data_IF_943658434641
#
_entry.id   IF_943658434641
#
_cell.length_a   1.000
_cell.length_b   1.000
_cell.length_c   1.000
_cell.angle_alpha   90.00
_cell.angle_beta   90.00
_cell.angle_gamma   90.00
#
_symmetry.space_group_name_H-M   'P 1'
#
loop_
_entity.id
_entity.type
_entity.pdbx_description
1 polymer ?
#
# COMPACT_ATOMS: atom_id res chain seq x y z
N UNK A 1 22.63 41.85 -15.17
CA UNK A 1 23.49 41.48 -15.85
C UNK A 1 23.91 40.04 -16.09
N UNK A 2 23.55 39.46 -17.60
CA UNK A 2 23.42 38.21 -17.69
C UNK A 2 24.60 37.44 -18.01
N UNK A 3 25.32 36.31 -17.55
CA UNK A 3 26.28 35.32 -17.39
C UNK A 3 26.12 33.99 -18.93
N UNK A 4 26.28 34.75 -19.84
CA UNK A 4 26.08 33.38 -21.09
C UNK A 4 26.85 32.41 -20.52
N UNK A 5 26.56 30.77 -20.65
CA UNK A 5 27.22 29.76 -20.71
C UNK A 5 28.21 29.69 -22.27
N UNK A 6 29.11 29.26 -22.63
CA UNK A 6 29.35 28.42 -24.15
C UNK A 6 29.17 27.04 -23.53
N UNK A 7 28.58 26.56 -23.78
CA UNK A 7 28.24 25.02 -24.53
C UNK A 7 29.48 24.59 -25.14
N UNK A 8 30.65 23.86 -25.35
CA UNK A 8 30.73 23.17 -26.73
C UNK A 8 31.67 22.16 -26.40
N UNK A 9 31.03 21.13 -27.41
CA UNK A 9 31.17 19.57 -27.64
C UNK A 9 32.13 19.64 -28.27
N UNK A 10 33.40 18.93 -28.04
CA UNK A 10 34.33 18.24 -28.82
C UNK A 10 34.84 17.03 -27.94
N UNK A 11 33.78 15.66 -28.97
CA UNK A 11 34.33 14.13 -28.56
C UNK A 11 36.13 13.65 -29.03
N UNK A 12 36.75 13.91 -28.22
CA UNK A 12 37.50 13.22 -28.25
C UNK A 12 37.43 11.32 -27.92
N UNK A 13 38.11 10.47 -28.76
CA UNK A 13 37.58 8.76 -29.10
C UNK A 13 38.71 8.35 -28.48
N UNK A 14 38.97 7.52 -27.55
CA UNK A 14 39.88 6.03 -27.20
C UNK A 14 40.38 6.60 -25.62
N UNK A 15 39.66 6.31 -24.78
CA UNK A 15 40.69 5.90 -23.48
C UNK A 15 39.74 4.45 -22.79
N UNK A 16 40.64 3.36 -22.86
CA UNK A 16 40.29 2.37 -22.34
C UNK A 16 40.05 2.75 -21.12
N UNK A 17 38.63 2.91 -20.08
CA UNK A 17 39.02 3.00 -18.52
C UNK A 17 38.71 0.98 -18.56
N UNK A 18 40.07 1.70 -17.30
CA UNK A 18 39.79 -0.19 -16.31
C UNK A 18 38.83 -0.23 -15.49
N UNK A 19 38.33 -1.16 -15.64
CA UNK A 19 37.32 -2.24 -14.70
C UNK A 19 36.75 -1.28 -13.85
N UNK A 20 35.36 -0.46 -14.04
CA UNK A 20 34.28 -0.43 -13.12
C UNK A 20 33.68 -2.16 -13.07
N UNK A 21 34.78 -2.78 -11.82
CA UNK A 21 34.79 -4.12 -11.34
C UNK A 21 33.16 -3.53 -10.38
N UNK A 22 32.36 -3.91 -11.34
CA UNK A 22 31.54 -4.60 -10.29
C UNK A 22 31.33 -6.04 -9.35
N UNK A 23 31.58 -5.44 -8.52
CA UNK A 23 31.88 -6.46 -7.32
C UNK A 23 30.66 -7.30 -7.46
N UNK A 24 30.74 -8.56 -7.83
CA UNK A 24 30.04 -9.28 -8.06
C UNK A 24 30.31 -10.07 -6.73
N UNK A 25 29.46 -8.85 -5.41
CA UNK A 25 29.47 -9.92 -4.02
C UNK A 25 27.49 -9.51 -3.41
N UNK A 26 26.91 -9.81 -4.35
CA UNK A 26 25.41 -10.56 -4.13
C UNK A 26 25.70 -11.93 -4.03
N UNK A 27 25.77 -12.21 -2.80
CA UNK A 27 25.74 -13.58 -2.60
C UNK A 27 25.81 -13.85 -0.98
N UNK A 28 24.71 -12.94 -0.54
CA UNK A 28 23.95 -13.53 0.95
C UNK A 28 23.17 -14.68 0.40
N UNK A 29 23.67 -16.00 -0.24
CA UNK A 29 23.32 -17.16 -0.94
C UNK A 29 22.63 -17.73 0.25
N UNK A 30 20.98 -17.45 0.65
CA UNK A 30 19.93 -17.62 1.94
C UNK A 30 18.95 -17.85 1.37
N UNK A 31 18.61 -16.77 0.17
CA UNK A 31 17.44 -16.34 -0.15
C UNK A 31 16.28 -17.43 0.07
N UNK A 32 16.70 -18.69 -0.07
CA UNK A 32 15.86 -20.15 -0.09
C UNK A 32 15.69 -20.34 1.30
N UNK A 33 16.60 -20.07 2.47
CA UNK A 33 16.58 -20.26 3.91
C UNK A 33 15.59 -18.96 4.28
N UNK A 34 15.21 -18.15 3.65
CA UNK A 34 14.68 -16.45 4.14
C UNK A 34 13.14 -16.95 4.62
N UNK A 35 12.80 -17.64 3.17
CA UNK A 35 11.41 -17.83 3.56
C UNK A 35 10.82 -19.16 4.19
N UNK A 36 11.89 -20.10 4.60
CA UNK A 36 11.85 -21.04 5.73
C UNK A 36 11.57 -20.51 6.79
N UNK A 37 12.71 -19.37 7.29
CA UNK A 37 12.55 -19.22 8.48
C UNK A 37 11.46 -17.40 8.37
N UNK A 38 10.89 -17.03 7.61
CA UNK A 38 9.56 -16.18 7.28
C UNK A 38 8.06 -17.37 7.83
N UNK A 39 8.16 -18.07 6.90
CA UNK A 39 7.24 -19.79 7.17
C UNK A 39 7.20 -19.54 8.86
N UNK A 40 8.03 -20.63 9.02
CA UNK A 40 8.05 -20.67 10.37
C UNK A 40 7.66 -19.84 11.25
N UNK A 41 8.28 -18.32 10.90
CA UNK A 41 8.16 -17.06 12.05
C UNK A 41 6.61 -17.17 12.46
N UNK A 42 5.65 -16.88 10.99
CA UNK A 42 4.37 -16.59 10.76
C UNK A 42 3.32 -18.01 11.55
N UNK A 43 3.79 -19.25 11.19
CA UNK A 43 3.35 -20.42 11.67
C UNK A 43 3.09 -20.21 12.78
N UNK A 44 4.95 -20.13 14.00
CA UNK A 44 4.58 -19.73 15.30
C UNK A 44 3.79 -18.73 16.03
N UNK A 45 3.52 -17.30 14.92
CA UNK A 45 2.81 -16.67 15.70
C UNK A 45 1.08 -16.56 15.37
N UNK A 46 0.95 -17.12 14.29
CA UNK A 46 -0.90 -17.21 13.41
C UNK A 46 -1.56 -17.49 14.98
N UNK A 47 -2.69 -16.69 15.01
CA UNK A 47 -3.66 -16.72 16.53
C UNK A 47 -2.48 -16.65 18.11
N UNK A 48 -1.23 -15.93 17.99
CA UNK A 48 -0.93 -15.70 19.19
C UNK A 48 -0.52 -14.32 19.43
N UNK A 49 -0.81 -13.19 17.93
CA UNK A 49 -0.55 -11.95 17.74
C UNK A 49 -1.94 -11.53 17.31
N UNK A 50 -1.97 -10.15 17.09
CA UNK A 50 -2.78 -9.53 16.71
C UNK A 50 -3.23 -9.95 15.53
N UNK A 51 -4.54 -9.69 14.43
CA UNK A 51 -4.63 -9.60 13.56
C UNK A 51 -3.46 -8.80 12.46
N UNK A 52 -3.48 -7.39 12.47
CA UNK A 52 -2.75 -6.23 12.09
C UNK A 52 -1.30 -6.87 12.18
N UNK A 53 -0.87 -7.39 13.18
CA UNK A 53 1.04 -8.12 13.41
C UNK A 53 0.69 -9.32 12.26
N UNK A 54 -0.26 -10.43 12.05
CA UNK A 54 -0.17 -11.29 11.43
C UNK A 54 -0.15 -11.06 9.98
N UNK A 55 -0.80 -9.78 9.68
CA UNK A 55 -0.68 -8.87 8.46
C UNK A 55 0.76 -8.95 7.90
N UNK A 56 1.11 -7.95 9.14
CA UNK A 56 2.63 -7.47 8.62
C UNK A 56 3.64 -9.17 8.42
N UNK A 57 3.40 -9.86 8.95
CA UNK A 57 4.04 -11.32 9.05
C UNK A 57 3.88 -11.75 7.80
N UNK A 58 2.58 -11.95 7.19
CA UNK A 58 2.16 -12.55 5.58
C UNK A 58 2.51 -11.44 4.80
N UNK A 59 3.06 -10.25 4.50
CA UNK A 59 3.96 -9.39 3.73
C UNK A 59 4.82 -10.08 3.90
N UNK A 60 5.66 -10.24 5.04
CA UNK A 60 7.29 -10.36 5.42
C UNK A 60 7.34 -11.60 4.35
N UNK A 61 6.84 -12.82 4.90
CA UNK A 61 7.10 -13.89 4.31
C UNK A 61 6.40 -14.31 2.58
N UNK A 62 5.66 -13.48 1.86
CA UNK A 62 5.05 -13.12 0.65
C UNK A 62 6.60 -12.42 -0.16
N UNK A 63 6.88 -11.27 0.66
CA UNK A 63 8.78 -11.24 -0.01
C UNK A 63 9.34 -11.99 -0.02
N UNK A 64 9.74 -12.56 0.70
CA UNK A 64 10.85 -13.85 1.06
C UNK A 64 9.94 -14.84 -0.34
N UNK A 65 9.48 -15.20 0.03
CA UNK A 65 8.74 -16.43 -0.77
C UNK A 65 8.93 -15.79 -2.44
N UNK A 66 9.12 -14.65 -2.56
CA UNK A 66 9.26 -13.92 -4.01
C UNK A 66 10.46 -13.76 -4.37
N UNK A 67 11.48 -13.75 -3.12
CA UNK A 67 12.59 -13.27 -3.69
C UNK A 67 13.38 -15.08 -4.00
N UNK A 68 12.67 -16.00 -3.34
CA UNK A 68 13.12 -17.49 -3.76
C UNK A 68 12.27 -18.03 -4.95
N UNK A 69 11.69 -17.30 -5.24
CA UNK A 69 10.86 -17.38 -6.80
C UNK A 69 9.54 -18.30 -7.12
N UNK A 70 9.25 -18.57 -5.66
CA UNK A 70 8.12 -19.01 -5.19
C UNK A 70 6.57 -18.30 -5.26
N UNK A 71 6.45 -17.21 -6.69
CA UNK A 71 5.51 -16.51 -6.92
C UNK A 71 4.08 -17.46 -6.23
N UNK A 72 3.85 -18.32 -6.39
CA UNK A 72 2.72 -19.27 -5.89
C UNK A 72 2.04 -18.45 -4.44
N UNK A 73 3.24 -19.07 -3.77
CA UNK A 73 3.09 -18.77 -2.34
C UNK A 73 2.94 -17.36 -2.07
N UNK A 74 3.88 -16.73 -2.50
CA UNK A 74 3.92 -15.12 -2.22
C UNK A 74 2.49 -14.52 -2.45
N UNK A 75 2.05 -15.03 -3.84
CA UNK A 75 0.25 -14.27 -3.95
C UNK A 75 -0.42 -14.93 -3.12
N UNK A 76 -0.58 -16.13 -2.40
CA UNK A 76 -1.57 -16.23 -1.61
C UNK A 76 -1.46 -15.76 -0.86
N UNK A 77 -0.09 -15.18 0.33
CA UNK A 77 0.20 -14.50 1.45
C UNK A 77 -0.27 -13.50 1.45
N UNK A 78 -0.20 -12.23 0.02
CA UNK A 78 -0.52 -11.11 -0.15
C UNK A 78 -2.14 -10.74 -0.50
N UNK A 79 -2.74 -12.06 -1.17
CA UNK A 79 -4.56 -12.13 -0.19
C UNK A 79 -4.64 -12.39 0.73
N UNK A 80 -4.25 -13.23 1.51
CA UNK A 80 -4.33 -13.42 2.98
C UNK A 80 -3.80 -12.39 4.19
N UNK A 81 -3.01 -11.45 3.57
CA UNK A 81 -2.89 -10.19 3.88
C UNK A 81 -3.84 -8.93 3.54
N UNK A 82 -4.58 -8.77 2.33
CA UNK A 82 -5.24 -8.25 1.70
C UNK A 82 -6.68 -8.23 2.61
N UNK A 83 -7.16 -9.62 3.02
CA UNK A 83 -8.41 -10.07 3.78
C UNK A 83 -8.90 -8.95 5.16
N UNK A 84 -7.25 -8.57 5.62
CA UNK A 84 -7.75 -7.91 6.90
C UNK A 84 -7.14 -6.30 6.70
N UNK A 85 -6.68 -6.31 6.11
CA UNK A 85 -6.79 -4.74 5.55
C UNK A 85 -8.16 -4.41 4.80
N UNK A 86 -8.86 -5.28 4.53
CA UNK A 86 -10.44 -4.97 3.93
C UNK A 86 -11.18 -5.40 5.22
N UNK A 87 -10.87 -6.26 6.01
CA UNK A 87 -11.92 -6.21 7.20
C UNK A 87 -11.56 -4.63 8.42
N UNK A 88 -10.65 -4.26 8.33
CA UNK A 88 -10.19 -3.20 9.45
C UNK A 88 -10.42 -2.05 8.73
N UNK A 89 -10.31 -2.05 7.16
CA UNK A 89 -11.36 -0.57 6.45
C UNK A 89 -12.85 -0.43 6.52
N UNK A 90 -13.58 -1.60 6.61
CA UNK A 90 -14.55 -1.72 6.25
C UNK A 90 -15.18 -1.22 8.00
N UNK A 91 -14.86 -1.69 8.87
CA UNK A 91 -14.98 -1.19 10.45
C UNK A 91 -14.32 0.11 10.20
N UNK A 92 -13.73 0.29 10.05
CA UNK A 92 -13.17 1.99 10.08
C UNK A 92 -14.43 2.83 9.55
N UNK A 93 -14.78 1.96 8.40
CA UNK A 93 -15.87 3.11 7.34
C UNK A 93 -17.31 2.99 8.24
N UNK A 94 -17.20 1.59 8.90
CA UNK A 94 -18.98 1.97 9.58
C UNK A 94 -18.84 2.87 10.78
N UNK A 95 -18.00 2.52 11.45
CA UNK A 95 -17.59 3.54 12.31
C UNK A 95 -17.81 5.52 12.04
N UNK A 96 -16.87 5.90 11.02
CA UNK A 96 -16.91 6.74 10.28
C UNK A 96 -18.91 7.03 9.75
N UNK A 97 -19.97 6.28 9.14
CA UNK A 97 -20.92 6.27 9.10
C UNK A 97 -21.32 6.79 10.65
N UNK A 98 -21.34 6.15 12.10
CA UNK A 98 -21.70 6.50 13.01
C UNK A 98 -21.39 8.16 13.78
N UNK A 99 -20.12 8.06 13.31
CA UNK A 99 -19.67 9.53 13.90
C UNK A 99 -20.20 10.63 12.62
N UNK A 100 -20.32 10.49 11.61
CA UNK A 100 -20.94 11.44 11.10
C UNK A 100 -22.86 11.66 11.24
N UNK A 101 -23.30 10.82 11.82
CA UNK A 101 -24.32 10.81 12.49
C UNK A 101 -24.53 11.20 13.69
N UNK A 102 -24.00 11.74 14.06
CA UNK A 102 -23.28 12.68 15.68
C UNK A 102 -23.11 13.76 14.86
N UNK A 103 -23.18 14.48 13.73
CA UNK A 103 -22.82 15.54 13.20
C UNK A 103 -21.54 15.90 13.52
N UNK A 104 -20.36 15.16 13.67
CA UNK A 104 -19.30 15.35 13.57
C UNK A 104 -18.86 15.09 12.50
N UNK A 105 -19.16 15.74 11.09
CA UNK A 105 -18.45 15.56 9.64
C UNK A 105 -16.76 15.30 10.01
N UNK A 106 -16.30 16.50 10.17
CA UNK A 106 -14.44 16.18 10.00
C UNK A 106 -14.21 15.19 10.49
N UNK A 107 -14.47 14.93 11.59
CA UNK A 107 -13.89 13.02 12.01
C UNK A 107 -14.44 12.44 11.34
N UNK A 108 -15.60 12.03 11.05
CA UNK A 108 -16.03 11.17 9.98
C UNK A 108 -15.24 11.29 8.78
N UNK A 109 -14.96 12.45 8.47
CA UNK A 109 -13.51 12.59 6.90
C UNK A 109 -12.07 11.78 7.39
N UNK A 110 -12.06 12.38 8.66
CA UNK A 110 -10.46 11.47 9.21
C UNK A 110 -10.79 9.95 8.53
N UNK A 111 -11.65 9.68 9.67
CA UNK A 111 -11.65 8.02 9.46
C UNK A 111 -11.82 7.48 8.19
N UNK A 112 -12.62 7.84 7.58
CA UNK A 112 -12.88 7.38 5.70
C UNK A 112 -11.54 7.53 5.55
N UNK A 113 -10.93 8.40 5.55
CA UNK A 113 -9.68 8.55 4.96
C UNK A 113 -8.79 7.26 5.50
N UNK A 114 -8.59 6.99 6.74
CA UNK A 114 -7.46 6.06 7.26
C UNK A 114 -8.39 5.05 6.52
N UNK A 115 -9.89 4.50 6.61
CA UNK A 115 -10.22 3.24 6.03
C UNK A 115 -9.91 3.13 4.46
N UNK A 116 -10.35 4.26 4.20
CA UNK A 116 -9.41 4.05 2.12
C UNK A 116 -8.09 4.03 2.05
N UNK A 117 -7.31 4.14 3.30
CA UNK A 117 -5.58 3.93 2.77
C UNK A 117 -5.84 1.96 3.38
N UNK A 118 -6.69 1.46 4.24
CA UNK A 118 -6.21 -0.18 4.25
C UNK A 118 -7.22 -0.30 3.34
N UNK A 119 -8.60 0.18 2.41
CA UNK A 119 -9.21 -0.77 1.74
C UNK A 119 -8.71 -0.24 -0.12
N UNK A 120 -6.76 0.30 -0.06
CA UNK A 120 -6.69 0.31 -1.34
C UNK A 120 -5.78 -0.98 -1.88
N UNK A 121 -6.26 -1.13 -3.29
CA UNK A 121 -5.41 -2.08 -3.72
C UNK A 121 -6.38 -3.18 -3.34
N UNK A 122 -8.12 -3.10 -2.71
CA UNK A 122 -8.76 -4.41 -2.78
C UNK A 122 -10.01 -4.78 -3.91
N UNK A 123 -9.70 -5.30 -4.36
CA UNK A 123 -10.83 -5.97 -5.59
C UNK A 123 -12.37 -6.60 -4.87
N UNK A 124 -12.92 -6.27 -4.09
CA UNK A 124 -14.41 -7.08 -3.67
C UNK A 124 -15.54 -6.12 -3.78
N UNK A 125 -16.61 -6.93 -3.88
CA UNK A 125 -17.96 -6.32 -4.39
C UNK A 125 -17.93 -5.47 -2.71
N UNK A 126 -17.89 -6.10 -1.61
CA UNK A 126 -18.42 -5.41 -0.47
C UNK A 126 -17.55 -4.02 -0.30
N UNK A 127 -16.80 -4.31 -0.88
CA UNK A 127 -15.08 -2.71 -0.99
C UNK A 127 -15.97 -1.98 -1.71
N UNK A 128 -16.49 -2.50 -3.21
CA UNK A 128 -17.06 -1.44 -4.17
C UNK A 128 -18.17 -0.93 -3.64
N UNK A 129 -19.36 -1.21 -2.78
CA UNK A 129 -20.31 -0.67 -2.07
C UNK A 129 -20.15 0.14 -1.23
N UNK A 130 -18.78 -0.41 -0.47
CA UNK A 130 -18.46 0.79 0.65
C UNK A 130 -17.73 1.89 -0.18
N UNK A 131 -16.88 2.14 -0.99
CA UNK A 131 -16.17 3.01 -1.91
C UNK A 131 -17.62 3.88 -2.06
N UNK A 132 -18.59 3.35 -2.95
CA UNK A 132 -19.75 4.00 -3.78
C UNK A 132 -20.31 5.13 -2.40
N UNK A 133 -20.43 4.70 -1.11
CA UNK A 133 -21.05 5.10 -0.09
C UNK A 133 -20.61 6.41 0.41
N UNK A 134 -18.99 5.57 0.88
CA UNK A 134 -18.09 6.80 1.05
C UNK A 134 -18.08 8.30 0.18
N UNK A 135 -18.44 7.51 -1.72
CA UNK A 135 -17.96 8.72 -2.44
C UNK A 135 -19.35 9.78 -2.32
N UNK A 136 -20.63 9.20 -1.97
CA UNK A 136 -21.76 10.35 -2.55
C UNK A 136 -21.96 10.73 -1.00
N UNK A 137 -21.63 10.28 0.35
CA UNK A 137 -21.88 11.13 1.56
C UNK A 137 -20.29 12.29 1.90
N UNK A 138 -19.42 11.90 1.12
CA UNK A 138 -18.09 12.72 0.81
C UNK A 138 -18.20 13.82 0.21
N UNK A 139 -19.08 13.43 -1.18
CA UNK A 139 -19.70 14.86 -2.20
C UNK A 139 -20.60 15.69 -1.42
N UNK A 140 -21.88 14.93 -0.64
CA UNK A 140 -22.65 15.71 0.13
C UNK A 140 -21.79 17.33 1.14
N UNK A 141 -21.03 16.17 2.11
CA UNK A 141 -19.97 17.41 2.91
C UNK A 141 -19.54 18.56 2.34
N UNK A 142 -18.76 17.94 0.73
CA UNK A 142 -18.09 18.87 -0.10
C UNK A 142 -18.43 19.87 -0.29
N UNK A 143 -20.09 19.84 -0.47
CA UNK A 143 -20.74 20.37 -1.24
C UNK A 143 -21.46 21.42 0.12
N UNK A 144 -21.19 21.12 1.39
CA UNK A 144 -21.62 21.84 2.82
C UNK A 144 -20.25 22.75 2.91
N UNK A 145 -19.01 22.42 2.67
CA UNK A 145 -17.60 23.39 2.67
C UNK A 145 -16.86 22.89 3.68
N UNK A 146 -17.29 20.90 4.30
CA UNK A 146 -16.38 20.69 4.69
C UNK A 146 -15.08 20.55 4.73
N UNK A 147 -14.20 20.47 5.62
CA UNK A 147 -12.66 20.43 4.89
C UNK A 147 -12.64 18.82 4.40
N UNK A 148 -11.24 18.48 3.89
CA UNK A 148 -11.08 17.71 2.87
C UNK A 148 -12.46 16.84 2.73
N UNK A 149 -13.01 16.81 2.92
CA UNK A 149 -14.80 16.34 1.53
C UNK A 149 -14.26 16.21 0.52
N UNK A 150 -13.96 16.97 -0.29
CA UNK A 150 -13.58 17.21 -1.63
C UNK A 150 -12.64 16.26 -2.10
N UNK A 151 -11.51 16.06 -1.27
CA UNK A 151 -10.40 15.26 -1.92
C UNK A 151 -10.76 13.92 -1.45
N UNK A 152 -11.32 13.50 -0.22
CA UNK A 152 -12.16 12.21 0.08
C UNK A 152 -12.83 11.72 -1.04
N UNK A 153 -13.73 12.40 -1.71
CA UNK A 153 -15.00 12.16 -2.36
C UNK A 153 -14.04 11.26 -3.91
N UNK A 154 -13.19 12.76 -4.44
CA UNK A 154 -12.25 12.23 -5.59
C UNK A 154 -11.38 10.82 -5.26
N UNK A 155 -10.85 10.67 -3.96
CA UNK A 155 -9.97 9.18 -3.88
C UNK A 155 -10.85 8.37 -3.95
N UNK A 156 -12.27 8.09 -3.19
CA UNK A 156 -13.00 7.16 -2.94
C UNK A 156 -13.62 6.63 -5.06
N UNK A 157 -13.54 7.95 -5.44
CA UNK A 157 -13.74 7.68 -7.21
C UNK A 157 -12.19 6.85 -7.50
N UNK A 158 -11.41 7.61 -7.09
CA UNK A 158 -10.36 6.56 -7.65
C UNK A 158 -9.88 5.20 -7.57
N UNK A 159 -10.26 4.79 -6.50
CA UNK A 159 -10.25 3.29 -5.78
C UNK A 159 -11.21 2.66 -6.56
N UNK A 160 -12.11 2.99 -6.92
CA UNK A 160 -12.79 2.16 -7.74
C UNK A 160 -13.02 1.77 -9.01
N UNK A 161 -11.90 2.48 -9.44
CA UNK A 161 -11.60 2.53 -10.88
C UNK A 161 -10.54 1.64 -11.18
N UNK A 162 -10.17 1.44 -10.13
CA UNK A 162 -8.75 0.12 -10.42
C UNK A 162 -9.44 -1.33 -10.01
#
# INVERSE_FOLDING_TARGET
MTISIPFDLRATPGGTQPGVERAPDRDFGHSAGTAALADAALARARGRVDHGTEALLLITAARANGASGNRAAAAKLIVAAGTYHSMRGTTLADIAKTVAAQHRPEEAVQLWTRSLDLMDGVASHRNQLELRTVQSTAASYARRGIRGAAALSQRAARLRTT
#
